data_IF_463883431053
#
_entry.id   IF_463883431053
#
_cell.length_a   1.000
_cell.length_b   1.000
_cell.length_c   1.000
_cell.angle_alpha   90.00
_cell.angle_beta   90.00
_cell.angle_gamma   90.00
#
_symmetry.space_group_name_H-M   'P 1'
#
loop_
_entity.id
_entity.type
_entity.pdbx_description
1 polymer ?
#
# COMPACT_ATOMS: atom_id res chain seq x y z
N UNK A 1 -20.40 -15.53 -12.79
CA UNK A 1 -19.47 -14.60 -13.85
C UNK A 1 -18.55 -13.91 -12.71
N UNK A 2 -17.19 -13.52 -13.01
CA UNK A 2 -16.47 -14.19 -11.61
C UNK A 2 -16.01 -12.09 -11.59
N UNK A 3 -16.80 -12.15 -10.55
CA UNK A 3 -16.62 -10.76 -9.87
C UNK A 3 -16.12 -10.12 -9.67
N UNK A 4 -14.94 -10.91 -9.13
CA UNK A 4 -13.81 -10.25 -8.45
C UNK A 4 -13.12 -9.21 -8.97
N UNK A 5 -12.64 -8.52 -8.09
CA UNK A 5 -11.92 -7.10 -9.51
C UNK A 5 -10.47 -7.17 -9.11
N UNK A 6 -9.61 -6.95 -10.38
CA UNK A 6 -8.27 -7.51 -10.61
C UNK A 6 -7.96 -6.09 -11.33
N UNK A 7 -6.52 -6.74 -10.96
CA UNK A 7 -5.26 -5.69 -12.14
C UNK A 7 -5.05 -6.07 -13.52
N UNK A 8 -5.60 -4.99 -14.69
CA UNK A 8 -4.90 -5.74 -16.05
C UNK A 8 -3.20 -5.53 -16.08
N UNK A 9 -2.89 -5.87 -16.58
CA UNK A 9 -1.29 -6.44 -16.83
C UNK A 9 -1.64 -5.83 -18.59
N UNK A 10 -1.49 -4.58 -19.07
CA UNK A 10 -1.86 -4.85 -20.36
C UNK A 10 -0.20 -4.80 -20.95
N UNK A 11 0.02 -5.77 -22.05
CA UNK A 11 1.38 -5.95 -22.85
C UNK A 11 1.12 -5.53 -23.93
N UNK A 12 2.05 -5.03 -24.80
CA UNK A 12 1.80 -5.18 -26.30
C UNK A 12 1.93 -6.37 -26.71
N UNK A 13 1.44 -6.39 -27.84
CA UNK A 13 1.12 -7.72 -29.10
C UNK A 13 2.32 -7.64 -30.46
N UNK A 14 3.25 -6.43 -30.53
CA UNK A 14 3.82 -6.89 -31.47
C UNK A 14 4.70 -7.39 -31.53
N UNK A 15 5.61 -8.11 -32.22
CA UNK A 15 6.96 -9.00 -32.26
C UNK A 15 7.87 -8.30 -32.45
N UNK A 16 7.60 -7.75 -33.63
CA UNK A 16 8.26 -6.54 -34.37
C UNK A 16 8.39 -5.07 -34.31
N UNK A 17 9.50 -4.40 -33.95
CA UNK A 17 9.96 -3.18 -33.98
C UNK A 17 10.28 -2.51 -35.41
N UNK A 18 9.67 -1.89 -36.39
CA UNK A 18 10.50 -1.31 -37.43
C UNK A 18 11.11 0.32 -37.04
N UNK A 19 12.28 0.11 -37.54
CA UNK A 19 13.01 1.57 -37.56
C UNK A 19 12.70 2.22 -38.55
N UNK A 20 13.18 3.31 -38.24
CA UNK A 20 13.30 4.66 -39.54
C UNK A 20 13.74 4.48 -40.76
N UNK A 21 14.89 3.65 -40.55
CA UNK A 21 15.65 3.15 -42.04
C UNK A 21 15.29 1.87 -42.82
N UNK A 22 13.70 1.75 -42.15
CA UNK A 22 12.51 0.71 -42.35
C UNK A 22 13.23 -1.10 -42.88
N UNK A 23 13.76 -1.03 -41.37
CA UNK A 23 14.23 -2.70 -41.03
C UNK A 23 13.84 -2.71 -39.92
N UNK A 24 13.89 -4.46 -39.85
CA UNK A 24 12.45 -4.86 -38.40
C UNK A 24 13.41 -5.17 -37.68
N UNK A 25 13.15 -5.10 -35.74
CA UNK A 25 14.17 -6.15 -35.26
C UNK A 25 12.95 -6.97 -34.25
N UNK A 26 13.28 -7.99 -33.82
CA UNK A 26 12.17 -8.23 -33.10
C UNK A 26 12.51 -7.69 -31.75
N UNK A 27 11.44 -7.60 -31.37
CA UNK A 27 10.49 -7.06 -29.78
C UNK A 27 9.50 -7.42 -29.32
N UNK A 28 9.28 -7.15 -28.32
CA UNK A 28 8.51 -7.25 -26.75
C UNK A 28 8.18 -6.68 -25.74
N UNK A 29 7.32 -7.35 -24.92
CA UNK A 29 7.86 -6.79 -23.68
C UNK A 29 8.88 -6.72 -22.92
N UNK A 30 9.60 -6.19 -21.94
CA UNK A 30 10.93 -6.38 -21.00
C UNK A 30 10.35 -7.31 -19.61
N UNK A 31 11.83 -7.63 -19.64
CA UNK A 31 10.96 -9.49 -18.85
C UNK A 31 10.96 -8.70 -17.58
N UNK A 32 11.94 -7.85 -16.86
CA UNK A 32 12.32 -7.23 -15.34
C UNK A 32 10.93 -6.38 -15.37
N UNK A 33 10.97 -4.82 -16.47
CA UNK A 33 9.17 -4.74 -16.04
C UNK A 33 7.67 -5.11 -15.85
N UNK A 34 7.86 -6.41 -16.46
CA UNK A 34 6.58 -6.92 -16.04
C UNK A 34 7.25 -8.07 -14.90
N UNK A 35 8.07 -8.93 -14.27
CA UNK A 35 8.19 -9.95 -13.21
C UNK A 35 8.33 -9.12 -12.21
N UNK A 36 8.82 -7.95 -11.99
CA UNK A 36 8.99 -6.92 -11.34
C UNK A 36 7.54 -6.75 -10.46
N UNK A 37 6.79 -6.07 -10.95
CA UNK A 37 5.71 -5.37 -10.52
C UNK A 37 4.34 -6.60 -10.36
N UNK A 38 4.55 -7.80 -11.66
CA UNK A 38 4.21 -8.84 -11.30
C UNK A 38 3.77 -9.55 -9.94
N UNK A 39 5.65 -10.10 -9.48
CA UNK A 39 5.70 -10.39 -7.82
C UNK A 39 4.86 -9.55 -6.56
N UNK A 40 5.55 -8.19 -7.12
CA UNK A 40 4.94 -7.07 -5.99
C UNK A 40 3.17 -7.22 -5.50
N UNK A 41 2.59 -6.99 -7.07
CA UNK A 41 1.10 -7.32 -7.20
C UNK A 41 0.68 -8.54 -6.42
N UNK A 42 1.32 -9.36 -6.74
CA UNK A 42 0.74 -10.97 -6.17
C UNK A 42 0.90 -11.10 -5.26
N UNK A 43 1.96 -11.02 -4.14
CA UNK A 43 2.34 -10.55 -3.22
C UNK A 43 1.65 -9.85 -2.25
N UNK A 44 1.09 -8.59 -2.66
CA UNK A 44 -0.04 -7.63 -2.01
C UNK A 44 -1.44 -8.26 -2.37
N UNK A 45 -1.69 -9.37 -2.67
CA UNK A 45 -2.89 -9.69 -2.88
C UNK A 45 -3.70 -9.66 -3.77
N UNK A 46 -3.18 -9.12 -4.85
CA UNK A 46 -4.08 -8.52 -6.09
C UNK A 46 -4.45 -9.75 -6.81
N UNK A 47 -5.34 -9.55 -7.57
CA UNK A 47 -5.85 -10.85 -8.51
C UNK A 47 -4.98 -9.98 -10.46
N UNK A 48 -4.33 -10.46 -10.95
CA UNK A 48 -3.76 -10.20 -12.38
C UNK A 48 -4.19 -10.52 -13.12
N UNK A 49 -4.86 -9.93 -14.54
CA UNK A 49 -5.05 -10.65 -15.85
C UNK A 49 -4.51 -9.86 -16.51
N UNK A 50 -3.55 -10.65 -17.50
CA UNK A 50 -2.81 -10.27 -18.63
C UNK A 50 -3.43 -9.99 -20.19
N UNK A 51 -3.85 -9.16 -20.78
CA UNK A 51 -4.25 -8.64 -21.90
C UNK A 51 -3.65 -8.05 -23.07
N UNK A 52 -3.85 -8.36 -23.76
CA UNK A 52 -3.07 -7.80 -25.14
C UNK A 52 -3.78 -7.53 -26.43
N UNK A 53 -3.87 -6.29 -27.17
CA UNK A 53 -4.44 -6.48 -28.39
C UNK A 53 -4.54 -7.50 -29.15
N UNK A 54 -5.98 -7.59 -29.59
CA UNK A 54 -6.27 -9.10 -30.30
C UNK A 54 -5.88 -10.20 -29.59
N UNK A 55 -6.16 -10.18 -28.04
CA UNK A 55 -5.32 -11.51 -27.47
C UNK A 55 -3.99 -12.61 -28.35
N UNK A 56 -2.77 -11.71 -28.53
CA UNK A 56 -2.32 -12.19 -28.97
C UNK A 56 -1.01 -12.58 -28.12
N UNK A 57 -0.38 -13.84 -27.72
CA UNK A 57 0.37 -13.96 -27.08
C UNK A 57 1.62 -12.83 -26.89
N UNK A 58 2.15 -12.39 -25.56
CA UNK A 58 2.99 -10.88 -26.11
C UNK A 58 4.67 -11.67 -25.97
N UNK A 59 5.84 -11.22 -26.99
CA UNK A 59 7.21 -12.01 -27.04
C UNK A 59 7.62 -11.37 -26.21
N UNK A 60 8.49 -11.76 -25.42
CA UNK A 60 9.49 -11.46 -24.50
C UNK A 60 10.68 -10.18 -25.09
N UNK A 61 10.91 -9.10 -24.96
CA UNK A 61 12.07 -8.82 -25.70
C UNK A 61 13.38 -9.51 -25.62
N UNK A 62 14.16 -9.80 -26.37
CA UNK A 62 15.23 -10.79 -26.49
C UNK A 62 16.28 -10.10 -25.88
N UNK A 63 16.48 -8.75 -25.92
CA UNK A 63 17.46 -8.08 -25.07
C UNK A 63 17.46 -8.01 -23.48
N UNK A 64 16.17 -8.17 -23.19
CA UNK A 64 15.74 -8.21 -21.56
C UNK A 64 15.96 -9.12 -20.64
N UNK A 65 16.54 -10.14 -21.38
CA UNK A 65 16.97 -11.24 -21.06
C UNK A 65 18.73 -11.85 -21.41
N UNK A 66 19.06 -10.84 -22.01
CA UNK A 66 20.38 -11.09 -22.33
C UNK A 66 21.22 -10.29 -20.84
N UNK A 67 22.63 -11.61 -20.39
CA UNK A 67 23.39 -11.19 -19.41
C UNK A 67 24.04 -9.74 -19.56
N UNK A 68 24.18 -9.16 -20.65
CA UNK A 68 25.09 -8.06 -21.04
C UNK A 68 24.33 -6.62 -20.83
N UNK A 69 23.02 -6.65 -21.14
CA UNK A 69 21.98 -5.59 -20.62
C UNK A 69 21.67 -5.67 -19.43
N UNK A 70 21.77 -6.64 -18.52
CA UNK A 70 21.89 -6.89 -17.21
C UNK A 70 23.35 -6.72 -16.33
N UNK A 71 23.79 -5.95 -17.00
CA UNK A 71 25.19 -5.62 -15.86
C UNK A 71 26.41 -6.86 -16.09
N UNK A 72 26.36 -8.02 -17.21
CA UNK A 72 26.48 -9.09 -17.10
C UNK A 72 26.16 -10.60 -15.93
N UNK A 73 24.98 -9.76 -15.51
CA UNK A 73 24.39 -11.16 -14.32
C UNK A 73 23.59 -12.10 -14.88
N UNK A 74 24.20 -13.09 -15.48
CA UNK A 74 23.51 -14.31 -16.06
C UNK A 74 22.12 -14.94 -15.04
N UNK A 75 22.88 -14.89 -13.84
CA UNK A 75 22.16 -15.11 -12.57
C UNK A 75 20.54 -15.17 -12.77
N UNK A 76 20.74 -13.56 -12.82
CA UNK A 76 19.19 -12.75 -13.03
C UNK A 76 18.30 -13.10 -14.43
N UNK A 77 19.29 -13.23 -15.45
CA UNK A 77 19.06 -13.64 -16.55
C UNK A 77 18.14 -14.70 -16.35
N UNK A 78 18.64 -15.88 -15.75
CA UNK A 78 17.89 -16.99 -15.66
C UNK A 78 16.62 -17.09 -14.89
N UNK A 79 16.96 -16.50 -14.18
CA UNK A 79 15.81 -15.60 -13.09
C UNK A 79 14.66 -15.63 -13.61
N UNK A 80 14.67 -13.96 -14.25
CA UNK A 80 13.62 -13.55 -15.12
C UNK A 80 12.82 -14.36 -16.23
N UNK A 81 13.55 -15.41 -16.87
CA UNK A 81 13.79 -16.69 -18.06
C UNK A 81 12.58 -17.43 -17.31
N UNK A 82 12.83 -17.63 -16.14
CA UNK A 82 11.95 -19.20 -15.09
C UNK A 82 10.63 -18.02 -14.84
N UNK A 83 10.96 -16.85 -13.37
CA UNK A 83 9.83 -15.98 -13.52
C UNK A 83 8.90 -15.86 -14.45
N UNK A 84 9.53 -15.42 -16.03
CA UNK A 84 8.25 -15.18 -16.69
C UNK A 84 7.65 -16.61 -16.85
N UNK A 85 8.29 -17.35 -17.41
CA UNK A 85 7.63 -19.21 -17.48
C UNK A 85 6.51 -19.20 -16.59
N UNK A 86 6.32 -19.22 -15.46
CA UNK A 86 5.05 -19.11 -14.42
C UNK A 86 3.98 -18.05 -14.89
N UNK A 87 4.14 -17.54 -15.37
CA UNK A 87 3.19 -15.86 -15.29
C UNK A 87 1.62 -16.86 -16.89
N UNK A 88 1.13 -17.87 -16.39
CA UNK A 88 0.11 -18.67 -17.09
C UNK A 88 -0.19 -17.65 -18.20
N UNK A 89 -0.83 -16.30 -17.41
CA UNK A 89 -1.87 -15.57 -18.58
C UNK A 89 -1.20 -15.13 -19.66
N UNK A 90 0.50 -15.60 -19.73
CA UNK A 90 1.26 -15.02 -21.15
C UNK A 90 0.81 -15.77 -22.37
N UNK A 91 0.23 -17.04 -21.97
CA UNK A 91 0.34 -18.00 -23.23
C UNK A 91 -0.84 -17.98 -23.60
N UNK A 92 -2.05 -17.55 -22.65
CA UNK A 92 -3.53 -16.98 -23.15
C UNK A 92 -3.85 -16.22 -22.71
N UNK A 93 -3.40 -14.60 -23.18
CA UNK A 93 -3.64 -13.66 -22.38
C UNK A 93 -5.60 -13.49 -22.83
N UNK A 94 -5.83 -12.28 -22.36
CA UNK A 94 -7.32 -12.16 -22.67
C UNK A 94 -7.25 -10.90 -23.64
N UNK A 95 -8.31 -10.79 -24.64
CA UNK A 95 -8.50 -10.16 -26.24
C UNK A 95 -8.71 -8.52 -25.69
N UNK A 96 -7.90 -8.09 -25.74
CA UNK A 96 -8.60 -6.13 -25.28
C UNK A 96 -9.31 -5.86 -25.83
N UNK A 97 -9.71 -6.71 -27.30
CA UNK A 97 -10.92 -5.49 -28.09
C UNK A 97 -12.28 -6.08 -27.41
N UNK A 98 -12.16 -7.21 -27.19
CA UNK A 98 -13.34 -7.80 -26.78
C UNK A 98 -13.65 -7.82 -25.03
N UNK A 99 -13.20 -6.83 -24.47
CA UNK A 99 -13.22 -6.67 -23.24
C UNK A 99 -14.69 -5.70 -23.41
N UNK A 100 -15.44 -5.65 -22.66
CA UNK A 100 -16.60 -5.09 -23.03
C UNK A 100 -16.56 -3.90 -21.60
N UNK A 101 -17.70 -2.96 -21.47
CA UNK A 101 -18.03 -1.83 -20.17
C UNK A 101 -17.90 -2.62 -19.12
N UNK A 102 -18.76 -3.65 -18.83
CA UNK A 102 -19.44 -4.30 -18.28
C UNK A 102 -17.18 -5.24 -16.98
N UNK A 103 -16.73 -5.76 -18.43
CA UNK A 103 -15.68 -6.57 -17.76
C UNK A 103 -14.65 -5.24 -17.33
N UNK A 104 -14.47 -3.92 -17.67
CA UNK A 104 -13.68 -2.51 -17.55
C UNK A 104 -14.33 -2.49 -16.01
N UNK A 105 -15.47 -2.71 -16.00
CA UNK A 105 -16.46 -1.87 -14.82
C UNK A 105 -15.38 -2.77 -13.90
N UNK A 106 -15.25 -3.90 -13.49
CA UNK A 106 -14.71 -5.00 -12.44
C UNK A 106 -13.09 -4.62 -12.29
N UNK A 107 -12.67 -3.83 -13.24
CA UNK A 107 -10.88 -3.30 -13.51
C UNK A 107 -10.69 -2.35 -11.98
N UNK A 108 -9.66 -2.54 -11.16
CA UNK A 108 -9.51 -1.40 -10.23
C UNK A 108 -8.23 -0.21 -10.80
N UNK A 109 -7.35 -1.17 -11.69
CA UNK A 109 -6.27 -0.34 -12.07
C UNK A 109 -5.42 -1.12 -13.25
N UNK A 110 -4.99 -0.16 -13.99
CA UNK A 110 -4.19 -0.92 -15.53
C UNK A 110 -2.31 -0.32 -14.65
N UNK A 111 -1.86 -1.49 -15.01
CA UNK A 111 -0.40 -1.80 -15.41
C UNK A 111 0.27 -1.79 -16.32
N UNK A 112 0.81 -1.04 -17.00
CA UNK A 112 1.59 -1.23 -18.52
C UNK A 112 2.80 -1.45 -18.56
N UNK A 113 3.51 -2.44 -18.86
CA UNK A 113 4.90 -2.11 -18.68
C UNK A 113 5.43 -2.09 -20.64
N UNK A 114 6.88 -1.58 -19.88
CA UNK A 114 7.45 -1.23 -21.38
C UNK A 114 8.00 -2.40 -21.80
N UNK A 115 9.38 -2.17 -22.63
CA UNK A 115 9.94 -3.21 -23.87
C UNK A 115 9.88 -2.66 -25.25
N UNK A 116 10.10 -2.62 -26.11
CA UNK A 116 10.10 -1.23 -27.73
C UNK A 116 8.44 -2.00 -28.50
N UNK A 117 7.80 -3.16 -28.02
CA UNK A 117 6.68 -3.19 -28.61
C UNK A 117 5.49 -1.96 -28.58
N UNK A 118 5.05 -1.39 -27.45
CA UNK A 118 4.18 -0.53 -27.39
C UNK A 118 4.60 0.90 -28.34
N UNK A 119 5.61 0.80 -28.86
CA UNK A 119 5.66 1.71 -29.87
C UNK A 119 4.85 1.61 -31.18
N UNK A 120 4.66 0.46 -31.48
CA UNK A 120 4.49 -0.09 -32.41
C UNK A 120 2.57 -0.21 -32.61
N UNK A 121 2.43 -0.71 -31.16
CA UNK A 121 0.57 -0.97 -31.40
C UNK A 121 0.34 -0.33 -30.29
N UNK A 122 0.42 -0.63 -29.11
CA UNK A 122 -0.45 0.04 -28.11
C UNK A 122 -0.75 1.87 -28.11
N UNK A 123 0.39 2.33 -29.05
CA UNK A 123 0.00 3.87 -29.06
C UNK A 123 -0.73 4.03 -30.18
N UNK A 124 -1.42 3.19 -30.94
CA UNK A 124 -2.16 3.32 -31.92
C UNK A 124 -3.56 2.28 -31.66
N UNK A 125 -3.86 1.65 -30.88
CA UNK A 125 -4.80 0.24 -30.62
C UNK A 125 -6.12 0.82 -30.31
N UNK A 126 -7.26 1.06 -30.83
CA UNK A 126 -8.33 1.46 -30.56
C UNK A 126 -8.99 0.47 -28.87
N UNK A 127 -8.66 -0.19 -28.75
CA UNK A 127 -9.06 -1.26 -27.67
C UNK A 127 -8.23 -0.35 -26.20
N UNK A 128 -7.36 0.33 -26.46
CA UNK A 128 -6.21 1.40 -25.35
C UNK A 128 -6.95 2.23 -25.35
N UNK A 129 -6.86 3.11 -26.29
CA UNK A 129 -8.14 4.29 -25.76
C UNK A 129 -9.37 4.17 -25.24
N UNK A 130 -9.99 3.03 -25.56
CA UNK A 130 -11.14 2.90 -24.98
C UNK A 130 -11.24 2.34 -23.42
N UNK A 131 -9.75 1.55 -23.08
CA UNK A 131 -9.53 1.18 -21.56
C UNK A 131 -8.96 2.21 -20.44
N UNK A 132 -8.32 3.29 -21.01
CA UNK A 132 -7.91 4.30 -20.66
C UNK A 132 -8.36 5.67 -20.19
N UNK A 133 -9.59 5.73 -21.31
CA UNK A 133 -10.50 6.41 -21.14
C UNK A 133 -11.88 5.81 -19.95
N UNK A 134 -12.09 4.83 -20.05
CA UNK A 134 -12.74 4.12 -18.98
C UNK A 134 -12.24 4.19 -17.56
N UNK A 135 -10.96 4.56 -17.42
CA UNK A 135 -10.24 3.73 -16.55
C UNK A 135 -9.95 5.95 -16.11
N UNK A 136 -10.12 6.80 -16.99
CA UNK A 136 -10.40 8.23 -16.43
C UNK A 136 -11.26 8.74 -16.06
N UNK A 137 -12.55 7.81 -16.44
CA UNK A 137 -13.96 8.56 -16.33
C UNK A 137 -14.78 7.53 -14.73
N UNK A 138 -13.81 6.45 -14.69
CA UNK A 138 -14.11 5.67 -13.23
C UNK A 138 -13.13 6.00 -12.19
N UNK A 139 -12.07 6.89 -12.20
CA UNK A 139 -11.31 7.22 -11.39
C UNK A 139 -9.76 6.27 -11.31
N UNK A 140 -9.89 5.20 -11.77
CA UNK A 140 -9.16 4.10 -11.79
C UNK A 140 -7.21 4.15 -12.16
N UNK A 141 -6.59 3.78 -11.10
CA UNK A 141 -5.52 4.40 -11.63
C UNK A 141 -4.49 3.61 -12.89
N UNK A 142 -3.89 4.33 -13.60
CA UNK A 142 -3.16 3.54 -14.82
C UNK A 142 -1.53 4.12 -14.29
N UNK A 143 -0.84 2.82 -13.98
CA UNK A 143 0.62 2.49 -14.19
C UNK A 143 1.16 2.53 -15.15
N UNK A 144 1.93 3.48 -16.27
CA UNK A 144 3.44 3.30 -17.33
C UNK A 144 4.69 2.62 -17.49
N UNK A 145 5.08 2.28 -17.46
CA UNK A 145 6.74 2.40 -17.29
C UNK A 145 7.34 2.06 -18.67
N UNK A 146 8.72 2.70 -18.36
CA UNK A 146 9.37 2.56 -19.76
C UNK A 146 8.92 3.12 -21.17
N UNK A 147 8.88 2.59 -22.08
CA UNK A 147 8.00 2.49 -23.18
C UNK A 147 6.88 2.40 -23.46
N UNK A 148 5.95 1.62 -22.42
CA UNK A 148 4.94 1.37 -22.02
C UNK A 148 3.89 2.84 -22.02
N UNK A 149 4.58 3.76 -21.58
CA UNK A 149 3.62 4.68 -21.30
C UNK A 149 3.69 5.95 -22.91
N UNK A 150 3.77 5.21 -24.29
CA UNK A 150 3.27 5.23 -25.29
C UNK A 150 2.02 4.84 -25.76
N UNK A 151 1.08 3.99 -24.88
CA UNK A 151 -0.09 3.68 -24.86
C UNK A 151 -0.69 4.78 -24.61
N UNK A 152 -0.28 6.09 -24.07
CA UNK A 152 -1.13 7.38 -23.52
C UNK A 152 -1.66 7.95 -25.08
N UNK A 153 -0.43 7.77 -26.03
CA UNK A 153 -0.45 8.33 -27.46
C UNK A 153 -1.69 7.60 -28.41
N UNK A 154 -2.17 6.49 -27.67
CA UNK A 154 -3.83 6.03 -28.52
C UNK A 154 -4.52 6.87 -28.26
N UNK A 155 -4.73 7.74 -27.07
CA UNK A 155 -5.91 9.17 -26.85
C UNK A 155 -5.94 10.05 -27.38
N UNK A 156 -4.60 10.27 -28.60
CA UNK A 156 -4.53 11.30 -29.46
C UNK A 156 -4.91 11.56 -30.41
N UNK A 157 -5.43 10.71 -31.14
CA UNK A 157 -5.58 9.88 -32.65
C UNK A 157 -7.31 10.77 -32.61
N UNK A 158 -7.83 11.00 -31.82
CA UNK A 158 -9.14 11.17 -31.94
C UNK A 158 -9.65 12.41 -32.38
N UNK A 159 -11.00 13.09 -32.39
CA UNK A 159 -11.51 14.83 -33.01
C UNK A 159 -11.52 15.34 -30.98
N UNK A 160 -11.28 14.78 -30.36
CA UNK A 160 -11.58 14.87 -29.09
C UNK A 160 -9.73 14.75 -28.28
N UNK A 161 -9.15 16.09 -27.72
CA UNK A 161 -8.03 16.18 -27.45
C UNK A 161 -7.90 14.93 -26.11
N UNK A 162 -6.62 14.49 -25.98
CA UNK A 162 -6.32 13.51 -25.02
C UNK A 162 -6.76 13.88 -23.27
N UNK A 163 -7.35 12.99 -22.40
CA UNK A 163 -7.80 13.22 -21.30
C UNK A 163 -6.87 13.34 -20.61
N UNK A 164 -5.08 12.91 -21.14
CA UNK A 164 -4.00 13.42 -20.09
C UNK A 164 -3.14 14.39 -20.73
N UNK A 165 -3.67 15.36 -21.93
CA UNK A 165 -2.92 16.55 -22.06
C UNK A 165 -2.49 17.57 -20.98
N UNK A 166 -1.48 17.62 -20.85
CA UNK A 166 -0.90 18.71 -19.55
C UNK A 166 -0.60 17.90 -18.30
N UNK A 167 -0.85 16.84 -17.74
CA UNK A 167 -0.33 15.91 -17.17
C UNK A 167 0.83 15.61 -17.11
N UNK A 168 1.52 15.59 -15.88
CA UNK A 168 3.05 15.12 -15.89
C UNK A 168 3.33 13.61 -15.93
N UNK A 169 4.13 13.12 -16.74
CA UNK A 169 4.17 12.15 -17.15
C UNK A 169 5.97 11.50 -17.13
N UNK A 170 6.47 10.68 -16.86
CA UNK A 170 7.55 10.08 -17.57
C UNK A 170 7.81 9.05 -17.83
N UNK A 171 8.81 8.93 -19.32
CA UNK A 171 8.90 7.68 -19.85
C UNK A 171 10.75 7.04 -19.91
N UNK A 172 10.75 6.26 -20.97
CA UNK A 172 12.04 5.86 -21.42
C UNK A 172 12.36 7.36 -22.16
N UNK A 173 13.82 7.75 -21.37
CA UNK A 173 14.08 9.16 -21.61
C UNK A 173 14.53 9.18 -23.34
N UNK A 174 14.88 10.33 -24.01
CA UNK A 174 15.64 10.46 -24.94
C UNK A 174 17.26 10.02 -24.85
N UNK A 175 17.67 10.58 -23.27
CA UNK A 175 18.89 10.19 -23.17
C UNK A 175 19.33 8.48 -23.17
N UNK A 176 18.39 8.21 -22.28
CA UNK A 176 18.21 6.83 -22.77
C UNK A 176 17.91 6.04 -23.83
N UNK A 177 17.26 6.23 -24.69
CA UNK A 177 17.41 5.88 -26.27
C UNK A 177 18.71 5.89 -27.10
N UNK A 178 19.00 7.53 -27.00
CA UNK A 178 20.30 7.48 -27.82
C UNK A 178 21.38 6.95 -27.10
N UNK A 179 21.54 6.28 -26.02
CA UNK A 179 22.23 5.75 -25.27
C UNK A 179 22.11 3.94 -25.53
N UNK A 180 21.27 3.41 -26.05
CA UNK A 180 20.71 2.22 -27.00
C UNK A 180 21.72 1.82 -28.27
N UNK A 181 21.53 0.79 -28.72
CA UNK A 181 22.22 -0.05 -29.92
C UNK A 181 21.19 0.89 -30.95
N UNK A 182 20.04 1.36 -30.53
CA UNK A 182 19.18 1.91 -31.88
C UNK A 182 18.69 3.49 -31.73
N UNK A 183 20.05 3.73 -31.27
CA UNK A 183 20.45 5.53 -30.74
C UNK A 183 19.85 5.93 -32.59
N UNK A 184 19.04 6.75 -33.02
CA UNK A 184 19.03 7.34 -34.05
C UNK A 184 18.17 6.54 -35.07
N UNK A 185 18.05 5.42 -35.05
CA UNK A 185 16.66 4.19 -36.10
C UNK A 185 15.61 4.35 -34.97
N UNK A 186 15.02 4.59 -33.62
CA UNK A 186 14.03 4.53 -33.67
C UNK A 186 12.56 5.33 -34.32
N UNK A 187 11.54 4.35 -34.36
CA UNK A 187 10.36 4.96 -35.05
C UNK A 187 10.20 6.69 -34.55
N UNK A 188 10.30 7.26 -33.65
CA UNK A 188 10.23 7.98 -33.11
C UNK A 188 10.70 7.96 -31.43
N UNK A 189 11.17 9.22 -30.64
CA UNK A 189 11.52 9.41 -29.68
C UNK A 189 10.18 9.57 -28.90
N UNK A 190 10.06 8.57 -27.90
CA UNK A 190 9.19 8.47 -26.99
C UNK A 190 8.81 9.95 -26.38
N UNK A 191 10.06 10.71 -25.58
CA UNK A 191 9.80 11.77 -24.90
C UNK A 191 9.34 12.90 -26.02
N UNK A 192 9.98 12.94 -26.85
CA UNK A 192 9.70 14.03 -28.13
C UNK A 192 8.04 14.00 -28.63
N UNK A 193 7.36 13.14 -28.97
CA UNK A 193 6.71 12.29 -29.13
C UNK A 193 5.53 12.92 -28.15
N UNK A 194 5.60 12.60 -26.85
CA UNK A 194 4.56 12.63 -25.75
C UNK A 194 4.47 14.04 -25.46
N UNK A 195 6.12 15.18 -25.39
CA UNK A 195 5.76 16.58 -25.05
C UNK A 195 4.91 16.98 -26.88
N UNK A 196 5.07 16.14 -28.09
CA UNK A 196 4.44 17.09 -28.31
C UNK A 196 2.86 16.90 -28.83
N UNK A 197 2.36 15.87 -27.87
CA UNK A 197 1.23 15.59 -27.96
C UNK A 197 0.72 16.67 -26.32
N UNK A 198 1.47 16.82 -25.77
CA UNK A 198 0.90 18.14 -24.64
C UNK A 198 1.14 17.78 -23.34
N UNK A 199 2.28 16.89 -23.50
CA UNK A 199 1.99 15.98 -21.76
C UNK A 199 3.52 16.89 -21.36
N UNK A 200 3.49 17.02 -20.07
CA UNK A 200 4.56 17.78 -19.69
C UNK A 200 5.45 16.40 -18.74
N UNK A 201 6.34 16.36 -19.88
CA UNK A 201 7.23 15.32 -19.70
C UNK A 201 8.45 15.76 -18.74
N UNK A 202 8.48 14.69 -17.28
CA UNK A 202 9.50 15.00 -16.45
C UNK A 202 10.77 13.81 -16.45
N UNK A 203 11.68 14.01 -17.06
CA UNK A 203 13.05 13.06 -16.86
C UNK A 203 13.83 12.95 -15.27
N UNK A 204 14.65 12.01 -15.06
CA UNK A 204 15.73 11.64 -13.86
C UNK A 204 16.73 11.54 -14.70
N UNK A 205 18.08 11.29 -13.72
CA UNK A 205 19.23 10.66 -14.56
C UNK A 205 19.04 9.41 -15.01
N UNK A 206 19.59 9.16 -16.68
CA UNK A 206 19.84 8.07 -17.04
C UNK A 206 19.67 6.63 -16.28
N UNK A 207 18.91 5.76 -16.64
CA UNK A 207 19.18 4.40 -16.05
C UNK A 207 19.01 4.19 -14.53
N UNK A 208 18.64 5.31 -13.81
CA UNK A 208 18.34 5.29 -12.39
C UNK A 208 16.62 5.79 -11.87
N UNK A 209 16.45 5.14 -10.88
CA UNK A 209 14.92 5.33 -10.67
C UNK A 209 13.94 6.78 -10.74
N UNK A 210 13.20 6.70 -11.71
CA UNK A 210 12.54 8.03 -11.49
C UNK A 210 11.28 7.63 -11.81
N UNK A 211 10.23 8.54 -11.12
CA UNK A 211 8.93 8.53 -11.23
C UNK A 211 7.57 9.66 -11.31
N UNK A 212 6.80 9.71 -11.96
CA UNK A 212 5.99 10.92 -12.10
C UNK A 212 4.67 10.69 -11.57
N UNK A 213 4.11 11.22 -10.99
CA UNK A 213 2.62 10.93 -10.65
C UNK A 213 1.62 12.24 -10.64
N UNK A 214 0.78 12.60 -11.35
CA UNK A 214 -0.28 13.13 -11.38
C UNK A 214 -2.06 12.72 -11.80
N UNK A 215 -2.88 13.04 -10.90
CA UNK A 215 -3.72 12.77 -10.92
C UNK A 215 -4.24 10.70 -10.92
N UNK A 216 -5.05 10.53 -11.87
CA UNK A 216 -4.67 8.89 -11.88
C UNK A 216 -3.28 8.31 -12.72
N UNK A 217 -2.77 9.05 -13.37
CA UNK A 217 -1.51 8.61 -13.87
C UNK A 217 -0.66 8.45 -13.15
N UNK A 218 0.47 7.29 -12.94
CA UNK A 218 1.61 7.02 -12.19
C UNK A 218 2.37 6.38 -13.41
N UNK A 219 3.51 7.40 -13.38
CA UNK A 219 4.57 6.63 -14.70
C UNK A 219 6.00 6.45 -13.89
N UNK A 220 6.90 5.37 -14.61
CA UNK A 220 8.16 5.61 -14.44
C UNK A 220 8.90 5.31 -15.61
N UNK A 221 10.26 5.59 -15.47
CA UNK A 221 11.09 6.41 -16.46
C UNK A 221 11.69 4.90 -17.36
N UNK A 222 12.07 4.25 -16.60
CA UNK A 222 13.07 2.59 -17.08
C UNK A 222 13.05 1.73 -16.08
N UNK A 223 13.46 0.64 -16.51
CA UNK A 223 13.02 -0.64 -15.14
C UNK A 223 13.91 -0.58 -14.29
N UNK A 224 14.95 0.35 -14.01
CA UNK A 224 15.20 0.77 -12.18
C UNK A 224 13.84 1.34 -11.45
N UNK A 225 13.35 1.99 -12.22
CA UNK A 225 11.41 2.64 -11.98
C UNK A 225 10.44 1.45 -11.28
N UNK A 226 10.89 0.02 -11.97
CA UNK A 226 9.56 -1.07 -11.80
C UNK A 226 9.09 -0.87 -9.80
N UNK A 227 10.12 -1.34 -9.62
CA UNK A 227 9.68 -1.78 -8.11
C UNK A 227 9.02 -0.40 -7.33
N UNK A 228 9.82 0.74 -7.40
CA UNK A 228 9.04 1.87 -6.47
C UNK A 228 7.70 2.29 -7.39
N UNK A 229 7.46 2.11 -8.72
CA UNK A 229 6.22 2.92 -9.36
C UNK A 229 5.17 1.50 -8.97
N UNK A 230 5.64 0.49 -8.85
CA UNK A 230 4.44 -0.63 -8.39
C UNK A 230 4.10 -0.74 -6.71
N UNK A 231 5.16 0.12 -5.57
CA UNK A 231 5.02 0.29 -4.64
C UNK A 231 3.22 1.43 -4.52
N UNK A 232 3.88 2.59 -5.07
CA UNK A 232 2.75 3.69 -5.12
C UNK A 232 1.80 3.69 -6.01
N UNK A 233 1.47 2.28 -6.99
CA UNK A 233 0.41 1.70 -7.70
C UNK A 233 -0.60 1.05 -6.66
N UNK A 234 -0.17 0.65 -5.55
CA UNK A 234 -0.47 0.05 -4.99
C UNK A 234 -1.11 0.96 -3.74
N UNK A 235 -0.63 1.72 -3.21
CA UNK A 235 -0.98 2.65 -2.54
C UNK A 235 -2.32 3.20 -3.10
N UNK A 236 -1.95 3.55 -4.42
CA UNK A 236 -2.97 3.97 -5.12
C UNK A 236 -4.46 3.74 -5.08
N UNK A 237 -4.11 2.08 -5.91
CA UNK A 237 -5.14 0.91 -6.05
C UNK A 237 -6.07 0.77 -4.22
N UNK A 238 -5.60 1.00 -2.99
CA UNK A 238 -6.03 0.98 -2.05
C UNK A 238 -6.66 2.38 -1.34
N UNK A 239 -6.18 3.46 -2.26
CA UNK A 239 -6.84 5.16 -2.24
C UNK A 239 -8.26 4.82 -2.91
N UNK A 240 -8.54 4.21 -4.12
CA UNK A 240 -9.75 4.34 -4.86
C UNK A 240 -10.99 4.16 -4.24
N UNK A 241 -11.78 5.37 -4.90
CA UNK A 241 -13.14 4.87 -3.87
C UNK A 241 -14.09 4.10 -4.53
N UNK A 242 -14.08 3.87 -5.46
CA UNK A 242 -14.66 2.40 -6.08
C UNK A 242 -14.65 1.56 -5.67
N UNK A 243 -13.75 1.29 -4.65
CA UNK A 243 -13.89 -0.48 -4.58
C UNK A 243 -14.62 -0.94 -3.22
N UNK A 244 -15.72 -1.05 -3.68
CA UNK A 244 -16.78 -1.99 -3.07
C UNK A 244 -16.44 -3.32 -3.48
N UNK A 245 -15.89 -4.17 -3.74
CA UNK A 245 -15.74 -5.49 -3.94
C UNK A 245 -14.89 -6.36 -3.60
N UNK A 246 -14.81 -7.27 -3.20
CA UNK A 246 -13.91 -8.91 -2.78
C UNK A 246 -12.63 -8.69 -3.05
N UNK A 247 -11.76 -7.86 -2.26
CA UNK A 247 -10.82 -8.35 -0.98
C UNK A 247 -11.06 -7.57 -0.05
N UNK A 248 -11.10 -7.92 0.76
CA UNK A 248 -11.22 -7.43 2.25
C UNK A 248 -10.18 -5.81 2.92
N UNK A 249 -10.81 -5.17 2.36
CA UNK A 249 -10.27 -3.80 2.47
C UNK A 249 -9.77 -3.94 4.01
N UNK A 250 -8.34 -2.89 4.22
CA UNK A 250 -8.46 -2.83 5.73
C UNK A 250 -9.23 -3.01 6.39
N UNK A 251 -10.41 -1.88 6.35
CA UNK A 251 -11.41 -1.87 6.73
C UNK A 251 -12.53 -2.76 7.45
N UNK A 252 -12.35 -4.09 6.08
CA UNK A 252 -13.24 -4.86 6.53
C UNK A 252 -12.42 -5.92 7.33
N UNK A 253 -11.22 -5.77 7.25
CA UNK A 253 -10.16 -6.93 7.91
C UNK A 253 -10.55 -6.52 9.35
N UNK A 254 -10.08 -5.54 9.72
CA UNK A 254 -10.91 -4.60 11.22
C UNK A 254 -11.83 -4.96 11.52
N UNK A 255 -12.63 -4.87 10.64
CA UNK A 255 -14.49 -5.10 11.02
C UNK A 255 -14.70 -6.48 11.40
N UNK A 256 -13.49 -7.65 10.99
CA UNK A 256 -13.51 -8.96 10.87
C UNK A 256 -12.94 -9.21 12.32
N UNK A 257 -11.86 -8.70 12.51
CA UNK A 257 -11.38 -8.44 14.04
C UNK A 257 -11.74 -7.92 15.32
N UNK A 258 -12.76 -7.25 15.01
CA UNK A 258 -13.70 -6.59 16.12
C UNK A 258 -14.74 -7.13 16.01
N UNK A 259 -15.32 -8.01 14.81
CA UNK A 259 -16.48 -8.28 15.20
C UNK A 259 -16.29 -10.02 15.93
N UNK A 260 -15.10 -10.92 15.85
CA UNK A 260 -14.28 -11.74 16.14
C UNK A 260 -14.20 -11.09 18.26
N UNK A 261 -14.04 -10.39 18.23
CA UNK A 261 -13.73 -10.15 19.54
C UNK A 261 -15.24 -9.82 20.78
N UNK A 262 -15.80 -9.61 19.71
CA UNK A 262 -17.12 -9.59 20.47
C UNK A 262 -17.54 -11.22 21.62
N UNK A 263 -16.67 -11.88 20.70
CA UNK A 263 -17.32 -13.57 22.17
C UNK A 263 -16.58 -13.80 23.25
N UNK A 264 -15.50 -12.37 23.35
CA UNK A 264 -15.12 -12.41 24.61
C UNK A 264 -16.04 -11.45 25.65
N UNK A 265 -17.17 -10.96 25.10
CA UNK A 265 -17.92 -10.08 25.64
C UNK A 265 -19.34 -10.85 26.07
N UNK A 266 -19.14 -10.72 27.47
CA UNK A 266 -20.34 -11.80 28.23
C UNK A 266 -21.19 -10.45 29.38
N UNK A 267 -22.10 -10.83 29.37
CA UNK A 267 -23.02 -9.95 30.13
C UNK A 267 -22.80 -9.50 31.21
N UNK A 268 -23.06 -8.49 32.13
CA UNK A 268 -22.97 -7.98 33.30
C UNK A 268 -21.03 -7.75 33.34
N UNK A 269 -20.25 -7.58 32.63
CA UNK A 269 -19.11 -6.93 32.85
C UNK A 269 -19.12 -5.10 32.46
N UNK A 270 -18.02 -4.77 32.44
CA UNK A 270 -17.76 -3.39 32.65
C UNK A 270 -16.19 -3.85 31.18
N UNK A 271 -16.76 -3.39 30.29
CA UNK A 271 -15.95 -3.32 28.86
C UNK A 271 -14.84 -2.13 28.40
N UNK A 272 -13.79 -2.76 28.86
CA UNK A 272 -12.42 -1.71 28.07
C UNK A 272 -12.67 -1.09 26.77
N UNK A 273 -12.63 -0.19 26.09
CA UNK A 273 -12.56 0.14 25.08
C UNK A 273 -11.38 1.19 24.66
N UNK A 274 -10.44 0.72 23.51
CA UNK A 274 -9.52 1.29 23.06
C UNK A 274 -9.33 2.86 21.75
N UNK A 275 -8.66 3.22 21.47
CA UNK A 275 -8.77 3.86 20.35
C UNK A 275 -8.59 3.74 19.11
N UNK A 276 -9.29 4.32 17.91
CA UNK A 276 -8.76 4.37 16.31
C UNK A 276 -9.39 3.09 15.71
N UNK A 277 -9.17 3.48 14.26
CA UNK A 277 -9.76 2.98 13.12
C UNK A 277 -10.80 1.54 13.33
N UNK A 278 -9.31 0.49 13.78
CA UNK A 278 -10.12 -0.50 14.22
C UNK A 278 -11.02 -0.90 15.44
N UNK A 279 -10.85 -0.10 16.43
CA UNK A 279 -11.61 0.21 17.56
C UNK A 279 -12.83 0.37 17.06
N UNK A 280 -13.03 1.57 16.13
CA UNK A 280 -14.35 2.24 15.82
C UNK A 280 -15.10 1.00 15.42
N UNK A 281 -14.57 -0.09 14.82
CA UNK A 281 -15.34 -0.94 14.05
C UNK A 281 -15.72 -1.94 15.35
N UNK A 282 -15.45 -2.00 15.70
CA UNK A 282 -15.62 -2.86 17.53
C UNK A 282 -16.99 -1.92 18.31
N UNK A 283 -16.83 -0.93 18.93
CA UNK A 283 -17.51 0.37 18.88
C UNK A 283 -19.23 -0.29 18.03
N UNK A 284 -19.17 0.15 16.94
CA UNK A 284 -20.52 -0.47 15.76
C UNK A 284 -21.13 -1.62 16.15
N UNK A 285 -19.66 -2.72 16.17
CA UNK A 285 -20.66 -4.24 16.27
C UNK A 285 -21.20 -4.30 18.25
N UNK A 286 -20.64 -3.91 19.02
CA UNK A 286 -21.24 -3.94 20.39
C UNK A 286 -22.35 -2.98 20.69
N UNK A 287 -22.47 -1.87 19.45
CA UNK A 287 -23.98 -0.96 19.53
C UNK A 287 -24.81 -1.91 18.68
N UNK A 288 -24.11 -3.24 17.82
CA UNK A 288 -25.37 -4.26 17.26
C UNK A 288 -25.81 -4.96 17.71
N UNK A 289 -24.60 -5.81 18.66
CA UNK A 289 -24.48 -7.15 19.30
C UNK A 289 -25.91 -6.80 20.35
N UNK A 290 -26.25 -5.87 21.28
CA UNK A 290 -27.03 -5.71 22.46
C UNK A 290 -26.73 -6.28 23.65
N UNK A 291 -25.43 -6.97 23.90
CA UNK A 291 -25.09 -7.64 25.09
C UNK A 291 -25.37 -6.80 25.88
N UNK A 292 -25.83 -6.92 27.06
CA UNK A 292 -25.85 -6.36 28.57
C UNK A 292 -24.99 -6.22 29.18
N UNK A 293 -23.83 -5.60 28.86
CA UNK A 293 -23.15 -5.17 30.15
C UNK A 293 -23.32 -3.72 31.10
N UNK A 294 -21.91 -3.97 31.88
CA UNK A 294 -22.44 -3.10 33.64
C UNK A 294 -22.00 -1.77 32.90
N UNK A 295 -21.15 -1.29 31.93
CA UNK A 295 -20.76 -0.49 30.97
C UNK A 295 -19.61 -0.33 30.26
N UNK A 296 -19.01 0.93 29.64
CA UNK A 296 -17.77 0.83 29.09
C UNK A 296 -16.62 1.83 29.51
N UNK A 297 -15.67 1.78 29.11
CA UNK A 297 -14.25 2.41 29.92
C UNK A 297 -13.43 2.60 28.44
N UNK A 298 -13.40 4.54 28.45
CA UNK A 298 -12.89 4.76 26.90
C UNK A 298 -11.34 4.92 27.39
N UNK A 299 -10.73 4.67 26.45
CA UNK A 299 -8.90 4.99 26.54
C UNK A 299 -8.93 6.62 25.69
N UNK A 300 -9.84 7.14 25.45
CA UNK A 300 -9.87 8.38 24.95
C UNK A 300 -10.96 9.03 24.77
N UNK A 301 -10.90 10.75 24.74
CA UNK A 301 -12.61 11.64 24.56
C UNK A 301 -12.85 11.20 23.41
N UNK A 302 -12.12 10.68 22.06
CA UNK A 302 -12.92 10.66 21.00
C UNK A 302 -13.96 9.54 20.97
N UNK A 303 -13.31 8.25 21.78
CA UNK A 303 -14.01 7.13 21.85
C UNK A 303 -15.36 6.98 22.63
N UNK A 304 -14.62 7.71 24.20
CA UNK A 304 -16.47 7.87 24.73
C UNK A 304 -17.22 9.07 24.10
N UNK A 305 -17.05 9.95 23.20
CA UNK A 305 -18.25 10.10 22.69
C UNK A 305 -18.44 9.33 21.41
N UNK A 306 -17.68 8.41 20.74
CA UNK A 306 -18.17 7.86 19.85
C UNK A 306 -18.85 6.83 20.94
N UNK A 307 -18.68 5.61 22.04
CA UNK A 307 -19.81 5.29 22.83
C UNK A 307 -20.66 6.19 22.69
N UNK A 308 -20.90 7.17 23.41
CA UNK A 308 -22.38 7.98 24.04
C UNK A 308 -22.93 7.95 22.73
N UNK A 309 -22.25 8.78 21.90
CA UNK A 309 -23.18 8.43 20.56
C UNK A 309 -23.67 7.57 19.96
N UNK A 310 -23.64 6.19 20.43
CA UNK A 310 -24.08 5.02 20.09
C UNK A 310 -25.18 4.79 21.70
N UNK A 311 -25.39 5.52 22.29
CA UNK A 311 -26.40 5.21 23.61
C UNK A 311 -25.51 4.20 24.44
N UNK A 312 -24.33 4.04 24.25
CA UNK A 312 -23.75 3.11 25.24
C UNK A 312 -23.08 4.07 26.78
N UNK A 313 -23.31 3.08 27.87
CA UNK A 313 -23.77 4.01 29.02
C UNK A 313 -21.88 3.77 29.28
N UNK A 314 -21.32 4.84 29.57
CA UNK A 314 -20.08 5.29 29.79
C UNK A 314 -19.84 5.05 31.01
N UNK A 315 -18.93 4.45 31.72
CA UNK A 315 -18.29 4.59 33.18
C UNK A 315 -16.97 5.58 32.94
N UNK A 316 -16.10 6.45 34.21
CA UNK A 316 -15.26 6.59 34.91
C UNK A 316 -14.55 5.45 35.16
N UNK A 317 -13.14 4.94 34.80
CA UNK A 317 -12.66 4.46 35.00
C UNK A 317 -12.35 4.41 36.96
N UNK A 318 -12.02 5.60 37.47
CA UNK A 318 -11.48 5.68 38.91
C UNK A 318 -13.08 5.12 39.67
N UNK A 319 -14.45 4.59 38.64
CA UNK A 319 -15.37 4.12 39.34
C UNK A 319 -16.03 2.78 39.20
N UNK A 320 -14.80 2.12 38.90
CA UNK A 320 -14.75 0.58 37.95
C UNK A 320 -14.39 -0.59 38.82
N UNK A 321 -13.15 0.08 39.07
CA UNK A 321 -12.13 -1.50 39.74
C UNK A 321 -11.92 -2.04 38.76
N UNK A 322 -11.07 -3.35 38.89
CA UNK A 322 -10.82 -3.81 38.19
C UNK A 322 -11.84 -3.93 36.63
N UNK A 323 -10.83 -4.09 35.79
CA UNK A 323 -11.69 -3.90 34.25
C UNK A 323 -11.54 -5.79 33.70
N UNK A 324 -12.49 -6.68 33.42
CA UNK A 324 -12.45 -7.37 32.88
C UNK A 324 -11.66 -8.19 31.74
N UNK A 325 -12.06 -7.24 30.92
CA UNK A 325 -11.74 -7.17 29.19
C UNK A 325 -11.45 -5.70 28.65
N UNK A 326 -10.59 -5.57 28.30
CA UNK A 326 -9.89 -4.35 27.37
C UNK A 326 -10.08 -4.88 25.82
N UNK A 327 -10.95 -4.18 24.74
CA UNK A 327 -10.57 -4.64 23.35
C UNK A 327 -9.76 -2.85 22.73
N UNK A 328 -8.97 -3.77 22.26
CA UNK A 328 -8.09 -2.54 21.27
C UNK A 328 -7.13 -2.94 20.32
N UNK A 329 -6.70 -1.97 19.52
CA UNK A 329 -6.03 -2.54 18.23
C UNK A 329 -4.49 -1.41 18.03
N UNK A 330 -3.61 -1.72 17.71
CA UNK A 330 -2.07 -1.50 17.40
C UNK A 330 -1.38 -1.61 16.50
N UNK A 331 -0.31 -0.44 16.59
CA UNK A 331 0.19 0.05 14.85
C UNK A 331 1.08 -1.60 14.78
N UNK A 332 1.62 -1.88 14.99
CA UNK A 332 2.11 -3.02 15.21
C UNK A 332 2.73 -4.46 16.55
N UNK A 333 1.98 -5.44 15.92
CA UNK A 333 2.53 -6.73 16.66
C UNK A 333 3.41 -7.60 16.65
N UNK A 334 4.15 -8.08 17.58
CA UNK A 334 4.95 -9.36 17.46
C UNK A 334 4.46 -10.55 17.70
N UNK A 335 5.25 -11.45 17.52
CA UNK A 335 4.74 -13.23 18.14
C UNK A 335 4.61 -13.56 19.78
N UNK A 336 5.10 -12.06 20.53
CA UNK A 336 5.81 -12.53 21.77
C UNK A 336 4.17 -11.55 22.30
N UNK A 337 3.63 -11.33 21.88
CA UNK A 337 2.03 -10.61 22.19
C UNK A 337 2.69 -8.91 22.59
N UNK A 338 3.84 -8.83 22.22
CA UNK A 338 4.02 -7.08 22.20
C UNK A 338 3.98 -6.28 21.33
N UNK A 339 3.32 -4.71 21.81
CA UNK A 339 3.19 -4.21 20.89
C UNK A 339 3.77 -2.67 20.94
N UNK A 340 3.63 -1.79 19.50
CA UNK A 340 3.59 -0.75 19.56
C UNK A 340 2.04 -0.26 19.14
N UNK A 341 1.83 1.29 20.11
CA UNK A 341 0.55 1.52 20.10
C UNK A 341 1.06 3.11 19.61
N UNK A 342 -0.01 3.88 20.25
CA UNK A 342 0.20 5.42 19.94
C UNK A 342 -0.03 6.27 18.49
N UNK A 343 -0.64 5.60 17.61
CA UNK A 343 -0.10 6.13 16.24
C UNK A 343 -1.20 7.33 16.33
N UNK A 344 -2.57 6.83 16.89
CA UNK A 344 -3.81 8.00 17.04
C UNK A 344 -3.73 8.49 18.49
N UNK A 345 -2.58 8.85 18.91
CA UNK A 345 -2.27 10.03 19.71
C UNK A 345 -2.86 9.62 21.53
N UNK A 346 -3.78 8.44 21.85
CA UNK A 346 -3.87 8.28 23.06
C UNK A 346 -3.45 7.22 23.87
N UNK A 347 -2.16 6.96 23.69
CA UNK A 347 -1.36 5.97 24.25
C UNK A 347 -1.34 5.58 25.82
N UNK A 348 -1.17 6.95 26.30
CA UNK A 348 -1.22 6.67 27.94
C UNK A 348 -2.41 6.12 28.44
N UNK A 349 -3.73 7.31 27.98
CA UNK A 349 -5.02 6.29 28.50
C UNK A 349 -5.31 4.82 27.86
N UNK A 350 -4.61 4.80 26.48
CA UNK A 350 -4.90 3.48 26.27
C UNK A 350 -3.95 2.17 27.52
N UNK A 351 -2.83 2.40 27.60
CA UNK A 351 -1.86 1.90 28.58
C UNK A 351 -2.23 1.47 29.92
N UNK A 352 -3.12 3.10 30.18
CA UNK A 352 -3.70 2.34 31.98
C UNK A 352 -4.92 1.82 31.97
N UNK A 353 -5.96 1.67 31.04
CA UNK A 353 -7.18 1.17 31.03
C UNK A 353 -6.20 -0.35 30.49
N UNK A 354 -5.46 -0.74 29.56
CA UNK A 354 -4.54 -1.80 29.50
C UNK A 354 -4.38 -2.62 30.86
N UNK A 355 -3.26 -1.81 31.60
CA UNK A 355 -3.04 -2.35 32.66
C UNK A 355 -4.35 -2.71 33.89
N UNK A 356 -5.51 -1.72 33.83
CA UNK A 356 -6.32 -1.81 34.45
C UNK A 356 -7.19 -3.27 34.14
N UNK A 357 -7.02 -3.81 33.48
CA UNK A 357 -7.69 -5.10 32.53
C UNK A 357 -7.03 -6.05 32.89
N UNK A 358 -7.59 -7.16 33.69
CA UNK A 358 -7.54 -8.78 33.55
C UNK A 358 -7.19 -9.86 32.26
N UNK A 359 -7.94 -9.16 31.10
CA UNK A 359 -7.66 -9.60 29.46
C UNK A 359 -7.26 -8.22 28.87
N UNK A 360 -6.42 -8.48 27.90
CA UNK A 360 -5.83 -7.60 26.85
C UNK A 360 -6.48 -8.72 25.73
N UNK A 361 -7.51 -7.81 24.86
CA UNK A 361 -7.52 -8.37 23.57
C UNK A 361 -7.16 -7.48 22.59
N UNK A 362 -6.06 -7.68 22.08
CA UNK A 362 -5.48 -7.07 20.49
C UNK A 362 -6.50 -7.07 19.16
N UNK A 363 -7.20 -5.83 19.03
CA UNK A 363 -7.38 -6.23 17.42
C UNK A 363 -6.77 -5.42 16.15
N UNK A 364 -6.59 -6.20 15.12
CA UNK A 364 -5.92 -6.07 14.12
C UNK A 364 -6.09 -6.02 12.61
N UNK A 365 -5.88 -5.83 11.44
CA UNK A 365 -5.35 -6.31 10.27
C UNK A 365 -4.46 -7.04 10.43
N UNK A 366 -4.17 -7.61 9.35
CA UNK A 366 -3.29 -8.70 9.19
C UNK A 366 -1.61 -8.51 8.88
N UNK A 367 -1.60 -7.01 8.62
CA UNK A 367 -0.60 -6.25 8.24
C UNK A 367 0.24 -5.61 9.53
N UNK A 368 -1.01 -5.77 10.53
CA UNK A 368 0.06 -5.56 12.46
C UNK A 368 0.87 -6.70 12.87
N UNK A 369 1.04 -7.83 12.12
CA UNK A 369 1.73 -8.82 12.22
C UNK A 369 2.84 -8.28 11.89
N UNK A 370 3.68 -8.64 12.79
CA UNK A 370 5.37 -8.10 12.51
C UNK A 370 5.99 -9.40 12.83
N UNK A 371 6.84 -9.84 12.24
CA UNK A 371 8.17 -10.10 12.49
C UNK A 371 9.18 -10.21 14.39
N UNK A 372 9.00 -8.48 14.10
CA UNK A 372 10.13 -7.74 15.66
C UNK A 372 9.61 -6.23 15.26
N UNK A 373 8.95 -5.50 15.93
CA UNK A 373 8.38 -4.40 16.40
C UNK A 373 9.74 -3.09 16.17
N UNK A 374 9.10 -1.97 15.12
CA UNK A 374 10.63 -1.12 15.48
C UNK A 374 9.96 -0.19 13.97
N UNK A 375 9.72 -0.79 12.76
CA UNK A 375 9.52 -0.18 11.06
C UNK A 375 8.47 0.92 11.93
N UNK A 376 7.09 0.88 12.54
CA UNK A 376 6.41 1.79 12.91
C UNK A 376 7.54 3.12 13.47
N UNK A 377 7.34 4.70 13.56
CA UNK A 377 7.90 5.10 14.68
C UNK A 377 7.29 5.14 15.84
N UNK A 378 8.08 4.70 17.27
CA UNK A 378 7.64 4.99 18.26
C UNK A 378 7.28 5.75 18.63
N UNK A 379 5.73 6.21 19.08
CA UNK A 379 5.09 7.51 20.05
C UNK A 379 5.58 7.36 21.38
N UNK A 380 5.90 8.73 21.97
CA UNK A 380 6.39 9.02 23.41
C UNK A 380 5.48 10.10 23.12
N UNK A 381 4.99 9.76 24.68
CA UNK A 381 4.30 11.24 25.12
C UNK A 381 4.99 12.07 26.34
N UNK A 382 5.25 13.29 25.85
CA UNK A 382 6.08 14.18 26.44
C UNK A 382 5.72 15.29 27.34
N UNK A 383 5.92 16.32 28.25
CA UNK A 383 5.23 17.03 28.96
C UNK A 383 5.74 18.38 28.04
N UNK A 384 5.25 19.16 27.26
CA UNK A 384 5.68 20.30 26.36
C UNK A 384 6.95 21.21 26.75
N UNK A 385 7.06 20.98 28.28
CA UNK A 385 8.05 21.96 28.98
C UNK A 385 9.74 20.71 28.51
N UNK A 386 9.60 19.98 28.41
CA UNK A 386 10.57 18.44 28.56
C UNK A 386 11.02 18.26 27.40
N UNK A 387 10.38 18.47 26.22
CA UNK A 387 9.92 18.52 24.47
C UNK A 387 11.72 17.87 24.27
N UNK A 388 12.90 19.00 24.40
CA UNK A 388 13.96 18.76 23.84
C UNK A 388 15.28 18.47 25.00
N UNK A 389 14.59 18.28 25.83
CA UNK A 389 15.73 17.21 26.92
C UNK A 389 15.36 15.80 26.68
N UNK A 390 13.83 15.33 26.59
CA UNK A 390 13.47 13.99 26.02
C UNK A 390 14.04 13.68 24.64
N UNK A 391 14.03 14.57 23.74
CA UNK A 391 14.46 14.16 22.27
C UNK A 391 15.48 14.17 22.35
N UNK A 392 16.96 14.68 23.26
CA UNK A 392 18.20 14.40 23.18
C UNK A 392 18.36 12.69 24.28
N UNK A 393 17.68 12.42 24.84
CA UNK A 393 18.17 11.32 25.64
C UNK A 393 17.67 10.25 24.93
N UNK A 394 16.52 10.26 23.92
CA UNK A 394 15.74 9.26 22.71
C UNK A 394 17.01 9.34 21.75
N UNK A 395 17.75 10.22 21.29
CA UNK A 395 18.72 9.91 20.52
C UNK A 395 20.18 9.50 21.46
N UNK A 396 20.06 9.66 22.02
CA UNK A 396 21.16 8.70 22.92
C UNK A 396 20.79 6.89 23.30
N UNK A 397 19.87 6.68 23.23
CA UNK A 397 18.97 5.45 23.19
C UNK A 397 19.28 4.91 21.59
N UNK A 398 19.60 5.83 20.76
CA UNK A 398 19.87 5.38 19.11
C UNK A 398 18.89 5.72 18.22
N UNK A 399 17.78 6.72 18.83
CA UNK A 399 16.33 7.11 18.37
C UNK A 399 16.27 8.21 17.38
N UNK A 400 15.64 8.55 16.51
CA UNK A 400 15.84 9.96 15.39
C UNK A 400 14.12 10.51 16.06
N UNK A 401 13.90 11.27 17.13
CA UNK A 401 12.83 11.93 17.33
C UNK A 401 11.99 12.83 17.28
N UNK A 402 11.04 12.73 15.95
CA UNK A 402 10.57 13.71 15.23
C UNK A 402 9.07 14.21 16.14
N UNK A 403 8.82 15.78 16.23
CA UNK A 403 7.84 16.06 16.92
C UNK A 403 6.35 15.91 16.18
N UNK A 404 5.42 15.38 16.61
CA UNK A 404 4.53 15.22 15.99
C UNK A 404 3.49 16.43 15.81
N UNK A 405 3.46 17.30 14.01
CA UNK A 405 2.88 18.53 14.47
C UNK A 405 1.45 18.46 14.49
N UNK A 406 0.95 19.75 15.09
CA UNK A 406 -0.46 19.90 15.49
C UNK A 406 -1.15 18.59 16.18
N UNK A 407 -0.34 17.97 16.92
CA UNK A 407 -1.20 16.86 17.69
C UNK A 407 -0.89 17.72 19.12
N UNK A 408 -2.17 17.75 20.30
CA UNK A 408 -2.26 17.70 21.49
C UNK A 408 -2.91 16.55 22.19
N UNK A 409 -2.28 15.56 23.28
CA UNK A 409 -3.14 14.35 23.84
C UNK A 409 -4.11 14.93 24.59
N UNK A 410 -5.05 14.07 25.06
CA UNK A 410 -6.23 14.23 25.61
C UNK A 410 -5.65 14.49 27.01
N UNK A 411 -4.06 14.63 27.47
CA UNK A 411 -3.91 14.57 28.90
C UNK A 411 -2.86 16.20 28.48
N UNK A 412 -2.92 17.16 27.48
CA UNK A 412 -2.60 18.65 27.12
C UNK A 412 -0.89 18.27 26.91
N UNK A 413 0.01 17.19 26.41
CA UNK A 413 1.36 16.55 26.25
C UNK A 413 1.55 17.25 24.69
N UNK A 414 2.45 16.98 24.43
CA UNK A 414 3.11 16.31 23.23
C UNK A 414 4.10 14.71 22.98
N UNK A 415 3.85 14.57 21.70
CA UNK A 415 4.29 13.42 20.71
C UNK A 415 5.79 13.91 19.94
N UNK A 416 6.43 12.65 20.64
CA UNK A 416 7.92 12.33 20.08
C UNK A 416 7.89 10.98 19.04
N UNK A 417 7.31 11.06 17.62
CA UNK A 417 7.15 9.58 16.98
C UNK A 417 9.35 9.09 16.53
N UNK A 418 9.48 8.23 17.30
CA UNK A 418 11.22 8.14 17.14
C UNK A 418 11.11 6.80 16.28
N UNK A 419 12.26 6.61 15.24
CA UNK A 419 12.64 6.10 14.65
C UNK A 419 14.12 5.19 15.28
N UNK A 420 14.35 4.28 14.15
CA UNK A 420 15.68 3.91 14.87
C UNK A 420 16.15 3.64 15.79
N UNK A 421 15.43 3.43 16.74
CA UNK A 421 15.53 2.46 18.09
C UNK A 421 15.83 0.76 17.88
N UNK A 422 16.65 0.50 18.78
CA UNK A 422 16.85 -1.16 19.17
C UNK A 422 15.72 -1.47 19.36
N UNK A 423 14.20 -2.30 19.14
CA UNK A 423 13.54 -2.79 19.54
C UNK A 423 13.96 -4.16 19.86
N UNK A 424 14.87 -4.85 19.79
CA UNK A 424 15.47 -6.23 19.61
C UNK A 424 14.55 -6.69 21.29
N UNK A 425 14.76 -5.91 22.45
CA UNK A 425 14.66 -6.43 24.09
C UNK A 425 13.46 -5.10 24.12
N UNK A 426 12.05 -4.92 23.54
CA UNK A 426 11.54 -4.02 23.71
C UNK A 426 10.85 -4.00 25.41
N UNK A 427 11.28 -5.06 26.38
CA UNK A 427 11.22 -4.90 27.78
C UNK A 427 11.99 -3.85 28.24
N UNK A 428 13.01 -3.93 27.73
CA UNK A 428 14.31 -2.80 28.52
C UNK A 428 14.40 -1.34 27.58
N UNK A 429 13.84 -1.51 26.58
CA UNK A 429 13.44 -0.28 25.83
C UNK A 429 12.40 0.81 26.51
N UNK A 430 11.04 -0.22 27.10
CA UNK A 430 10.22 0.34 27.68
C UNK A 430 10.19 0.98 28.94
N UNK A 431 11.34 0.26 29.54
CA UNK A 431 12.33 0.46 31.47
C UNK A 431 13.09 2.19 31.08
N UNK A 432 14.20 2.03 29.87
CA UNK A 432 14.41 2.81 29.51
C UNK A 432 13.91 4.32 29.13
N UNK A 433 13.10 4.41 28.17
CA UNK A 433 12.45 5.29 27.79
C UNK A 433 11.09 5.93 29.31
N UNK A 434 10.42 5.74 29.87
CA UNK A 434 10.22 5.59 31.38
C UNK A 434 10.85 5.95 32.30
N UNK A 435 12.39 5.63 32.03
CA UNK A 435 13.08 6.50 33.10
C UNK A 435 13.31 8.01 33.15
N UNK A 436 13.44 8.36 31.80
CA UNK A 436 13.60 9.55 31.27
C UNK A 436 12.66 10.82 31.84
N UNK A 437 13.08 11.73 32.61
CA UNK A 437 12.30 12.70 33.60
C UNK A 437 11.84 13.39 32.36
N UNK A 438 10.28 13.73 32.18
CA UNK A 438 9.32 14.36 31.13
C UNK A 438 8.76 13.37 30.21
N UNK A 439 8.89 12.20 30.05
CA UNK A 439 8.38 11.22 29.82
C UNK A 439 7.17 10.73 30.26
N UNK A 440 5.87 11.00 29.87
CA UNK A 440 4.84 10.49 30.23
C UNK A 440 4.57 8.85 30.79
N UNK A 441 4.58 8.61 29.30
CA UNK A 441 4.18 7.06 28.60
C UNK A 441 5.13 7.41 27.63
N UNK A 442 5.31 5.89 26.83
CA UNK A 442 5.48 5.55 25.38
C UNK A 442 4.53 4.27 24.84
N UNK A 443 4.93 4.01 23.65
CA UNK A 443 4.06 3.50 22.83
C UNK A 443 4.62 1.92 22.59
N UNK A 444 5.30 1.39 23.44
CA UNK A 444 6.09 0.16 24.02
C UNK A 444 4.76 -0.34 24.81
N UNK A 445 4.12 -1.94 24.43
CA UNK A 445 3.29 -2.50 25.52
C UNK A 445 4.36 -3.91 25.68
N UNK A 446 5.15 -3.83 26.40
CA UNK A 446 5.76 -4.96 26.98
C UNK A 446 5.65 -5.65 27.73
N UNK A 447 5.88 -4.86 29.36
CA UNK A 447 5.11 -5.44 30.46
C UNK A 447 3.89 -5.56 30.39
N UNK A 448 2.97 -5.09 29.69
CA UNK A 448 1.25 -5.12 29.49
C UNK A 448 1.33 -5.43 28.30
N UNK A 449 2.07 -6.84 27.88
CA UNK A 449 1.39 -6.98 26.11
C UNK A 449 -0.17 -7.85 26.27
N UNK A 450 -0.35 -7.62 24.85
CA UNK A 450 -1.67 -8.46 24.73
C UNK A 450 -1.81 -9.88 25.15
N UNK A 451 -3.35 -10.36 25.78
CA UNK A 451 -3.16 -11.46 26.26
C UNK A 451 -3.40 -12.38 25.20
N UNK A 452 -4.49 -11.75 24.32
CA UNK A 452 -5.23 -12.20 22.96
C UNK A 452 -5.28 -11.28 21.71
N UNK A 453 -4.79 -12.18 20.39
CA UNK A 453 -4.46 -11.35 19.02
C UNK A 453 -5.33 -11.69 18.49
N UNK A 454 -6.50 -10.78 17.19
CA UNK A 454 -6.87 -11.06 16.81
C UNK A 454 -6.96 -10.64 15.38
N UNK A 455 -6.37 -11.26 14.21
CA UNK A 455 -6.23 -10.51 13.10
C UNK A 455 -6.63 -11.29 12.44
N UNK A 456 -7.76 -9.63 11.76
CA UNK A 456 -8.37 -9.74 10.46
C UNK A 456 -7.64 -10.40 9.25
N UNK A 457 -7.73 -11.43 8.62
CA UNK A 457 -7.07 -12.14 7.20
C UNK A 457 -8.17 -12.31 6.38
N UNK A 458 -7.25 -12.31 4.52
CA UNK A 458 -8.08 -12.76 3.67
C UNK A 458 -8.67 -14.15 4.11
N UNK A 459 -7.98 -15.06 4.88
CA UNK A 459 -8.69 -16.29 5.10
C UNK A 459 -9.54 -16.49 6.10
N UNK A 460 -10.21 -15.60 7.13
CA UNK A 460 -10.89 -15.22 8.08
C UNK A 460 -10.20 -14.43 9.45
N UNK A 461 -10.02 -14.67 10.43
CA UNK A 461 -9.38 -14.24 12.02
C UNK A 461 -8.58 -15.18 11.92
N UNK A 462 -7.43 -14.71 12.12
CA UNK A 462 -6.07 -15.24 12.64
C UNK A 462 -6.36 -15.32 14.35
N UNK A 463 -6.64 -15.95 15.28
CA UNK A 463 -6.27 -15.94 16.68
C UNK A 463 -5.32 -16.72 17.44
N UNK A 464 -4.41 -15.49 18.07
CA UNK A 464 -3.45 -16.44 19.26
C UNK A 464 -3.61 -15.60 20.55
N UNK A 465 -3.57 -16.68 21.47
CA UNK A 465 -3.29 -16.58 22.78
C UNK A 465 -1.68 -16.59 23.25
N UNK A 466 -1.49 -16.15 24.10
CA UNK A 466 -0.33 -15.96 25.19
C UNK A 466 -0.26 -17.05 26.37
#
# INVERSE_FOLDING_TARGET
>A
MNTQPFVLILLSAAQRLRLNDGTEVTTGFWAEELVVPWQILRKAGWRLQVVTPGGVPPLIDPESLDPSTLGGDHSRAAYLCNAVRQITGLRTPLDLDALTGKDLDTLIGVFIPGGNGPLMDLCQAPGVDRLLRHCVAAAKPIATLCHGTAALLATCGGADRSPFCGQRVTCFSAAEESATPLAGRWPYTLENRLRQEGFRVSTGAPWQSHIATDNFILSGQNPASAATLTHVFIERLTSTPTYKGNNMNADALKKMAAEAALRYIQPGMVVGVGTGSTTNFFIAALGAAKIHVDGYVASSIATENRLKAQGLNVLDLNATGDIPVYVDGADEADPHFRLIKGGGGALTREKIVASAARLFICIADVSKDKPMLGKFPLPVEVIPFARSFVARQLVKLGGSPTLRNGVTTDNGNVILDVTGLDLSDPLRMEESINAIPGVLDNGIFAHRRADVMLFGSADGVIERKA
#
